data_IF_139419658914
#
_entry.id   IF_139419658914
#
_cell.length_a   1.000
_cell.length_b   1.000
_cell.length_c   1.000
_cell.angle_alpha   90.00
_cell.angle_beta   90.00
_cell.angle_gamma   90.00
#
_symmetry.space_group_name_H-M   'P 1'
#
loop_
_entity.id
_entity.type
_entity.pdbx_description
1 polymer ?
#
# COMPACT_ATOMS: atom_id res chain seq x y z
N UNK A 1 -16.75 28.80 30.33
CA UNK A 1 -15.47 29.98 29.84
C UNK A 1 -14.34 29.29 28.82
N UNK A 2 -14.32 27.67 29.16
CA UNK A 2 -13.27 27.03 28.08
C UNK A 2 -13.83 26.69 26.45
N UNK A 3 -15.61 26.49 26.80
CA UNK A 3 -15.92 25.94 25.64
C UNK A 3 -16.43 26.88 24.66
N UNK A 4 -16.37 28.31 24.88
CA UNK A 4 -16.32 29.85 23.92
C UNK A 4 -15.33 30.17 23.64
N UNK A 5 -13.78 29.82 24.49
CA UNK A 5 -12.59 30.16 23.54
C UNK A 5 -12.15 28.99 22.99
N UNK A 6 -12.93 27.59 22.99
CA UNK A 6 -12.39 26.94 21.84
C UNK A 6 -13.18 27.20 20.51
N UNK A 7 -14.55 27.54 20.70
CA UNK A 7 -15.42 28.10 19.29
C UNK A 7 -14.85 29.19 18.31
N UNK A 8 -13.90 29.97 19.31
CA UNK A 8 -13.10 31.02 18.53
C UNK A 8 -11.56 31.02 18.10
N UNK A 9 -10.92 30.02 17.77
CA UNK A 9 -9.71 29.64 17.99
C UNK A 9 -9.75 30.72 16.35
N UNK A 10 -9.08 30.86 15.87
CA UNK A 10 -8.98 31.18 14.37
C UNK A 10 -8.51 30.30 13.17
N UNK A 11 -9.01 30.03 12.33
CA UNK A 11 -8.80 28.96 11.67
C UNK A 11 -7.25 28.44 11.43
N UNK A 12 -6.24 29.67 11.20
CA UNK A 12 -4.98 29.40 11.56
C UNK A 12 -4.55 28.20 12.42
N UNK A 13 -4.97 28.82 14.25
CA UNK A 13 -4.49 27.96 14.98
C UNK A 13 -5.38 26.49 14.93
N UNK A 14 -6.67 26.53 14.39
CA UNK A 14 -7.16 25.01 14.86
C UNK A 14 -6.41 24.15 12.81
N UNK A 15 -5.74 24.64 12.14
CA UNK A 15 -5.13 24.15 11.26
C UNK A 15 -3.54 23.62 12.24
N UNK A 16 -3.01 24.64 12.45
CA UNK A 16 -1.69 24.16 13.34
C UNK A 16 -2.08 23.13 14.37
N UNK A 17 -3.22 23.38 14.91
CA UNK A 17 -3.42 22.36 16.14
C UNK A 17 -3.68 20.90 15.51
N UNK A 18 -3.88 20.64 14.04
CA UNK A 18 -4.62 19.73 13.38
C UNK A 18 -3.09 18.99 12.68
N UNK A 19 -2.02 20.10 12.09
CA UNK A 19 -1.01 19.42 11.74
C UNK A 19 -0.37 18.84 12.91
N UNK A 20 0.02 19.72 13.96
CA UNK A 20 0.49 18.77 14.84
C UNK A 20 0.23 17.65 15.84
N UNK A 21 -1.58 17.69 15.54
CA UNK A 21 -1.60 16.19 15.79
C UNK A 21 -1.47 15.07 15.02
N UNK A 22 -1.68 15.77 13.81
CA UNK A 22 -1.57 14.52 12.77
C UNK A 22 0.23 13.92 12.75
N UNK A 23 1.15 14.99 13.09
CA UNK A 23 2.47 14.96 13.25
C UNK A 23 2.69 13.80 14.87
N UNK A 24 2.19 14.39 15.84
CA UNK A 24 2.19 12.89 16.90
C UNK A 24 1.52 12.13 16.14
N UNK A 25 0.90 11.80 15.53
CA UNK A 25 0.01 10.43 15.08
C UNK A 25 1.22 9.89 14.32
N UNK A 26 1.90 10.65 13.50
CA UNK A 26 2.77 9.48 13.03
C UNK A 26 3.91 9.10 13.18
N UNK A 27 4.36 9.86 14.37
CA UNK A 27 5.29 9.58 15.73
C UNK A 27 5.06 8.43 16.02
N UNK A 28 3.64 8.35 16.85
CA UNK A 28 3.14 7.19 17.53
C UNK A 28 2.98 5.43 16.61
N UNK A 29 2.82 6.11 15.14
CA UNK A 29 2.86 5.18 14.16
C UNK A 29 3.93 4.30 14.09
N UNK A 30 5.11 5.40 14.18
CA UNK A 30 6.52 4.92 13.77
C UNK A 30 7.25 4.14 14.70
N UNK A 31 6.41 4.67 16.10
CA UNK A 31 6.77 4.12 17.06
C UNK A 31 6.73 2.52 17.32
N UNK A 32 5.26 2.74 16.82
CA UNK A 32 4.30 1.28 17.29
C UNK A 32 4.98 0.24 16.36
N UNK A 33 5.42 0.97 14.88
CA UNK A 33 6.32 -0.32 13.84
C UNK A 33 7.04 -0.62 14.85
N UNK A 34 8.01 0.63 15.03
CA UNK A 34 9.83 0.12 15.88
C UNK A 34 9.67 -0.94 16.64
N UNK A 35 8.80 -0.41 17.36
CA UNK A 35 8.54 -1.30 18.44
C UNK A 35 7.81 -3.17 18.19
N UNK A 36 7.50 -2.92 17.37
CA UNK A 36 7.36 -4.61 16.64
C UNK A 36 8.02 -5.23 15.82
N UNK A 37 9.02 -4.49 15.23
CA UNK A 37 9.92 -5.03 14.36
C UNK A 37 10.74 -5.46 15.56
N UNK A 38 11.72 -4.50 16.21
CA UNK A 38 12.22 -4.96 17.69
C UNK A 38 12.15 -6.38 18.03
N UNK A 39 10.69 -6.52 18.66
CA UNK A 39 10.13 -7.43 19.16
C UNK A 39 10.24 -9.15 17.92
N UNK A 40 10.21 -8.66 16.90
CA UNK A 40 10.27 -9.84 15.60
C UNK A 40 12.13 -10.49 15.70
N UNK A 41 12.40 -9.14 15.60
CA UNK A 41 14.38 -9.49 15.73
C UNK A 41 14.41 -9.68 17.34
N UNK A 42 14.38 -9.62 17.88
CA UNK A 42 14.40 -10.62 19.22
C UNK A 42 14.25 -12.20 19.36
N UNK A 43 12.70 -12.21 18.67
CA UNK A 43 12.25 -13.82 18.75
C UNK A 43 12.82 -14.45 17.73
N UNK A 44 13.24 -13.60 16.33
CA UNK A 44 14.00 -14.37 15.34
C UNK A 44 15.42 -15.17 16.21
N UNK A 45 16.13 -14.29 16.97
CA UNK A 45 17.40 -14.52 17.80
C UNK A 45 17.13 -15.45 18.95
N UNK A 46 16.12 -15.78 19.55
CA UNK A 46 15.91 -16.28 20.96
C UNK A 46 15.02 -17.42 20.50
N UNK A 47 14.20 -17.80 19.46
CA UNK A 47 13.16 -18.86 19.38
C UNK A 47 13.51 -19.42 18.14
N UNK A 48 13.76 -20.74 17.72
CA UNK A 48 14.08 -21.71 16.67
C UNK A 48 13.22 -22.04 15.75
N UNK A 49 12.07 -21.92 16.46
CA UNK A 49 10.42 -22.44 15.61
C UNK A 49 10.41 -21.38 14.67
N UNK A 50 10.24 -20.13 15.46
CA UNK A 50 9.83 -18.76 14.84
C UNK A 50 10.81 -18.63 13.40
N UNK A 51 12.35 -19.11 14.07
CA UNK A 51 13.40 -18.73 12.96
C UNK A 51 13.22 -19.65 11.72
N UNK A 52 12.75 -20.47 12.01
CA UNK A 52 12.82 -21.52 10.95
C UNK A 52 11.91 -21.38 10.02
N UNK A 53 10.64 -20.59 10.68
CA UNK A 53 9.15 -20.71 9.81
C UNK A 53 9.67 -19.49 9.06
N UNK A 54 9.95 -18.59 9.61
CA UNK A 54 10.42 -17.26 9.05
C UNK A 54 11.57 -17.21 7.50
N UNK A 55 12.23 -18.73 8.20
CA UNK A 55 13.50 -18.78 6.88
C UNK A 55 12.56 -19.30 5.71
N UNK A 56 11.90 -20.54 6.03
CA UNK A 56 11.14 -21.23 4.78
C UNK A 56 10.28 -20.10 3.83
N UNK A 57 9.40 -19.54 5.36
CA UNK A 57 9.09 -18.11 4.13
C UNK A 57 9.25 -17.41 3.35
N UNK A 58 10.92 -17.39 3.56
CA UNK A 58 11.82 -16.44 2.96
C UNK A 58 12.12 -17.40 1.44
N UNK A 59 11.98 -18.32 1.89
CA UNK A 59 12.47 -19.30 0.53
C UNK A 59 11.48 -19.57 -0.57
N UNK A 60 9.61 -19.91 0.13
CA UNK A 60 9.30 -19.62 -0.81
C UNK A 60 8.81 -18.14 -1.54
N UNK A 61 9.53 -17.13 -0.91
CA UNK A 61 9.08 -16.07 -1.68
C UNK A 61 9.88 -15.91 -2.33
N UNK A 62 11.63 -16.16 -2.27
CA UNK A 62 12.75 -16.11 -3.10
C UNK A 62 12.56 -17.02 -4.35
N UNK A 63 11.28 -18.33 -4.10
CA UNK A 63 11.69 -19.31 -5.34
C UNK A 63 10.15 -18.53 -5.90
N UNK A 64 9.39 -17.95 -5.69
CA UNK A 64 7.95 -17.64 -6.70
C UNK A 64 8.78 -16.64 -6.99
N UNK A 65 9.31 -15.06 -6.68
CA UNK A 65 9.96 -14.15 -7.38
C UNK A 65 10.88 -14.80 -8.07
N UNK A 66 11.61 -15.76 -8.60
CA UNK A 66 12.46 -16.25 -9.02
C UNK A 66 11.49 -17.10 -10.57
N UNK A 67 10.48 -17.44 -10.06
CA UNK A 67 9.76 -17.73 -11.13
C UNK A 67 8.78 -16.82 -12.12
N UNK A 68 7.87 -15.89 -11.10
CA UNK A 68 7.75 -14.61 -11.82
C UNK A 68 8.76 -14.25 -12.56
N UNK A 69 10.06 -14.07 -12.62
CA UNK A 69 10.81 -13.21 -12.91
C UNK A 69 11.08 -13.94 -14.65
N UNK A 70 10.68 -15.13 -14.55
CA UNK A 70 10.92 -16.24 -15.58
C UNK A 70 9.33 -15.73 -16.33
N UNK A 71 8.27 -16.26 -16.01
CA UNK A 71 7.52 -16.06 -16.48
C UNK A 71 7.11 -14.94 -17.28
N UNK A 72 7.54 -13.77 -16.51
CA UNK A 72 7.57 -12.68 -17.29
C UNK A 72 9.11 -11.96 -18.65
N UNK A 73 9.61 -12.77 -18.39
CA UNK A 73 10.34 -13.08 -19.62
C UNK A 73 10.03 -13.65 -20.96
N UNK A 74 9.37 -14.84 -20.57
CA UNK A 74 8.40 -15.42 -21.25
C UNK A 74 6.95 -14.52 -21.80
N UNK A 75 6.98 -13.65 -21.41
CA UNK A 75 5.63 -12.66 -22.12
C UNK A 75 4.26 -13.72 -21.06
N UNK A 76 4.51 -14.78 -20.56
CA UNK A 76 3.67 -15.21 -19.43
C UNK A 76 3.12 -14.21 -18.59
N UNK A 77 1.51 -13.78 -18.12
CA UNK A 77 1.78 -12.80 -17.63
C UNK A 77 -0.03 -13.16 -16.49
N UNK A 78 -0.44 -14.22 -17.04
CA UNK A 78 -1.41 -15.10 -15.79
C UNK A 78 -0.94 -15.97 -15.00
N UNK A 79 -0.30 -16.45 -14.80
CA UNK A 79 0.27 -17.12 -13.76
C UNK A 79 1.25 -16.80 -13.20
N UNK A 80 1.66 -15.49 -12.99
CA UNK A 80 2.56 -14.27 -12.16
C UNK A 80 1.39 -14.10 -11.31
N UNK A 81 2.30 -15.12 -9.87
CA UNK A 81 2.12 -14.96 -8.53
C UNK A 81 2.04 -13.32 -8.00
N UNK A 82 0.83 -13.11 -7.07
CA UNK A 82 1.12 -11.87 -5.99
C UNK A 82 2.30 -11.62 -5.00
N UNK A 83 3.28 -12.90 -5.02
CA UNK A 83 4.37 -13.08 -4.15
C UNK A 83 5.38 -11.52 -4.04
N UNK A 84 5.48 -10.39 -5.68
CA UNK A 84 5.71 -9.13 -5.79
C UNK A 84 4.66 -7.54 -4.93
N UNK A 85 3.66 -8.14 -4.90
CA UNK A 85 2.58 -7.46 -3.84
C UNK A 85 3.09 -7.55 -2.49
N UNK A 86 3.03 -8.72 -1.52
CA UNK A 86 3.22 -8.99 -0.48
C UNK A 86 4.88 -8.85 -0.15
N UNK A 87 6.18 -9.34 -0.94
CA UNK A 87 7.44 -9.19 -0.64
C UNK A 87 7.58 -7.99 0.50
N UNK A 88 7.74 -8.19 1.39
CA UNK A 88 8.83 -6.83 2.15
C UNK A 88 9.80 -6.75 3.15
N UNK A 89 10.70 -7.90 2.24
CA UNK A 89 12.27 -7.92 3.52
C UNK A 89 13.61 -8.25 2.98
N UNK A 90 14.16 -7.86 3.21
CA UNK A 90 15.89 -7.87 3.00
C UNK A 90 16.33 -8.88 3.40
N UNK A 91 15.69 -10.38 3.97
CA UNK A 91 16.01 -11.62 3.90
C UNK A 91 15.45 -12.19 2.62
N UNK A 92 14.59 -11.97 2.18
CA UNK A 92 14.20 -12.50 0.74
C UNK A 92 15.12 -12.12 0.03
N UNK A 93 15.65 -10.79 -0.80
CA UNK A 93 16.25 -9.79 -1.41
C UNK A 93 17.77 -10.74 -0.96
N UNK A 94 18.16 -11.33 -0.35
CA UNK A 94 19.87 -11.66 0.42
C UNK A 94 19.55 -13.11 -0.40
N UNK A 95 18.11 -13.96 0.00
CA UNK A 95 17.90 -15.38 -0.94
C UNK A 95 17.76 -14.94 -2.54
N UNK A 96 17.10 -13.93 -2.81
CA UNK A 96 17.25 -13.86 -4.61
C UNK A 96 18.45 -13.24 -4.86
N UNK A 97 19.38 -12.74 -4.48
CA UNK A 97 20.60 -12.23 -4.87
C UNK A 97 21.59 -12.90 -4.06
N UNK A 98 22.48 -14.06 -3.59
CA UNK A 98 22.95 -14.35 -2.86
C UNK A 98 24.64 -13.68 -3.06
N UNK A 99 25.40 -13.14 -1.61
CA UNK A 99 26.48 -12.92 -1.47
C UNK A 99 27.60 -13.90 -2.50
N UNK A 100 27.98 -14.87 -2.75
CA UNK A 100 28.46 -15.68 -3.51
C UNK A 100 28.37 -15.77 -5.20
N UNK A 101 27.36 -15.11 -5.20
CA UNK A 101 26.78 -15.28 -6.78
C UNK A 101 27.29 -14.02 -7.58
N UNK A 102 27.80 -13.28 -6.86
CA UNK A 102 27.69 -11.66 -7.39
C UNK A 102 28.98 -11.09 -6.46
N UNK A 103 30.18 -11.30 -7.06
CA UNK A 103 31.80 -10.12 -6.81
C UNK A 103 31.40 -8.93 -6.14
N UNK A 104 29.91 -8.40 -6.92
CA UNK A 104 30.32 -6.62 -6.75
C UNK A 104 30.24 -7.01 -5.19
N UNK A 105 29.51 -7.62 -4.23
CA UNK A 105 29.77 -7.58 -3.09
C UNK A 105 30.38 -8.58 -2.16
N UNK A 106 31.17 -8.94 -2.80
CA UNK A 106 32.15 -9.71 -1.57
C UNK A 106 32.79 -8.49 -0.86
N UNK A 107 33.57 -7.47 -1.33
CA UNK A 107 33.95 -6.64 -0.41
C UNK A 107 33.27 -5.55 0.45
N UNK A 108 31.91 -5.66 0.25
CA UNK A 108 30.87 -4.95 0.70
C UNK A 108 30.51 -4.93 2.44
N UNK A 109 30.65 -3.61 3.01
CA UNK A 109 30.26 -4.24 4.12
C UNK A 109 28.70 -4.20 4.45
N UNK A 110 28.54 -5.44 5.56
CA UNK A 110 27.16 -5.69 5.49
C UNK A 110 25.92 -4.76 5.68
N UNK A 111 26.04 -3.56 6.46
CA UNK A 111 25.00 -2.58 6.24
C UNK A 111 24.66 -2.08 5.23
N UNK A 112 26.34 -1.65 4.41
CA UNK A 112 25.80 -1.24 2.65
C UNK A 112 24.85 -2.54 1.81
N UNK A 113 25.62 -3.55 2.05
CA UNK A 113 25.07 -5.12 1.27
C UNK A 113 23.31 -4.94 1.38
N UNK A 114 23.01 -4.99 2.84
CA UNK A 114 21.89 -5.26 3.12
C UNK A 114 20.88 -4.01 2.20
N UNK A 115 21.13 -2.62 2.04
CA UNK A 115 20.78 -1.67 1.28
C UNK A 115 20.79 -1.71 -0.48
N UNK A 116 22.19 -2.59 -0.95
CA UNK A 116 22.16 -2.61 -2.28
C UNK A 116 20.96 -3.53 -2.73
N UNK A 117 21.15 -4.14 -2.43
CA UNK A 117 20.46 -5.92 -2.22
C UNK A 117 18.64 -5.58 -2.78
N UNK A 118 18.20 -4.75 -1.56
CA UNK A 118 17.02 -4.55 -1.37
C UNK A 118 16.48 -3.24 -2.35
N UNK A 119 17.59 -2.56 -2.70
CA UNK A 119 17.22 -1.39 -3.68
C UNK A 119 17.20 -2.05 -5.36
N UNK A 120 18.21 -3.16 -5.00
CA UNK A 120 17.93 -4.32 -6.10
C UNK A 120 16.70 -4.88 -6.59
N UNK A 121 16.78 -5.56 -5.71
CA UNK A 121 15.09 -6.52 -5.85
C UNK A 121 13.90 -5.56 -5.61
N UNK A 122 14.05 -4.29 -5.50
CA UNK A 122 13.06 -3.17 -6.07
C UNK A 122 12.76 -3.02 -7.64
N UNK A 123 13.98 -2.70 -7.80
CA UNK A 123 14.22 -1.90 -9.16
C UNK A 123 14.23 -3.11 -10.42
N UNK A 124 14.50 -4.37 -10.09
CA UNK A 124 15.08 -5.54 -10.86
C UNK A 124 13.80 -6.40 -11.02
N UNK A 125 13.02 -6.65 -9.61
CA UNK A 125 12.31 -7.78 -9.88
C UNK A 125 10.87 -6.83 -9.40
N UNK A 126 10.68 -6.52 -8.12
CA UNK A 126 9.57 -5.93 -7.78
C UNK A 126 8.68 -4.80 -8.92
N UNK A 127 9.36 -4.13 -9.12
CA UNK A 127 9.27 -2.77 -10.43
C UNK A 127 8.72 -2.92 -11.15
N UNK A 128 9.38 -4.20 -12.05
CA UNK A 128 8.74 -4.92 -13.71
C UNK A 128 7.44 -5.56 -13.41
N UNK A 129 7.75 -6.52 -12.22
CA UNK A 129 6.74 -7.71 -11.78
C UNK A 129 5.11 -6.90 -11.39
N UNK A 130 5.16 -5.81 -10.48
CA UNK A 130 3.96 -4.71 -10.35
C UNK A 130 3.51 -4.12 -11.41
N UNK A 131 4.18 -3.97 -12.75
CA UNK A 131 3.74 -3.47 -13.98
C UNK A 131 3.20 -4.01 -14.19
N UNK A 132 3.83 -5.80 -14.44
CA UNK A 132 3.10 -6.94 -14.59
C UNK A 132 1.80 -7.09 -14.38
N UNK A 133 1.59 -6.87 -13.23
CA UNK A 133 0.57 -7.21 -12.88
C UNK A 133 -0.57 -6.14 -12.35
N UNK A 134 -0.23 -4.81 -13.54
CA UNK A 134 -1.17 -3.45 -13.34
C UNK A 134 -1.52 -3.72 -11.98
N UNK A 135 -0.53 -3.39 -11.02
CA UNK A 135 -1.30 -3.23 -9.75
C UNK A 135 -1.46 -1.08 -9.83
N UNK A 136 -2.60 -0.67 -8.66
CA UNK A 136 -3.21 0.41 -9.14
C UNK A 136 -1.93 1.33 -8.36
N UNK A 137 -1.23 1.20 -7.39
CA UNK A 137 -0.06 1.70 -6.64
C UNK A 137 0.82 1.95 -7.64
N UNK A 138 1.23 1.39 -8.32
CA UNK A 138 2.61 1.51 -9.17
C UNK A 138 1.94 3.00 -9.94
N UNK A 139 0.50 2.98 -10.46
CA UNK A 139 -0.21 4.18 -11.29
C UNK A 139 -0.18 5.57 -9.95
N UNK A 140 -0.81 5.04 -8.98
CA UNK A 140 -0.82 5.84 -8.12
C UNK A 140 0.75 6.61 -7.23
N UNK A 141 1.54 6.03 -7.42
CA UNK A 141 3.10 6.14 -7.43
C UNK A 141 3.57 7.10 -8.49
N UNK A 142 3.62 6.70 -9.61
CA UNK A 142 3.55 7.55 -10.94
C UNK A 142 2.70 8.53 -10.84
N UNK A 143 1.59 8.68 -10.67
CA UNK A 143 0.55 10.02 -10.45
C UNK A 143 -0.18 10.27 -11.86
N UNK A 144 -0.19 9.05 -12.57
CA UNK A 144 -0.69 8.42 -13.59
C UNK A 144 -2.51 7.78 -13.45
N UNK A 145 -3.09 8.78 -12.73
CA UNK A 145 -4.29 8.34 -12.43
C UNK A 145 -5.62 7.70 -13.09
N UNK A 146 -5.43 8.41 -14.58
CA UNK A 146 -6.32 8.25 -15.32
C UNK A 146 -6.11 6.58 -15.91
N UNK A 147 -5.27 6.05 -15.50
CA UNK A 147 -4.26 4.84 -16.70
C UNK A 147 -4.53 3.51 -15.37
N UNK A 148 -5.33 4.11 -14.28
CA UNK A 148 -5.46 3.14 -13.32
C UNK A 148 -6.76 1.92 -14.25
N UNK A 149 -6.59 0.67 -14.27
CA UNK A 149 -7.50 0.22 -14.51
C UNK A 149 -8.68 -0.05 -13.37
N UNK A 150 -9.76 0.44 -13.35
CA UNK A 150 -10.48 0.57 -11.83
C UNK A 150 -11.11 -0.88 -11.90
N UNK A 151 -11.31 -1.39 -13.31
CA UNK A 151 -11.66 -2.54 -12.73
C UNK A 151 -11.33 -3.81 -11.96
N UNK A 152 -9.63 -3.72 -12.41
CA UNK A 152 -9.08 -4.59 -11.75
C UNK A 152 -8.76 -4.17 -10.45
N UNK A 153 -9.12 -2.76 -9.51
CA UNK A 153 -9.04 -2.36 -8.04
C UNK A 153 -9.86 -3.27 -7.44
N UNK A 154 -9.57 -3.79 -6.55
CA UNK A 154 -10.44 -4.83 -5.55
C UNK A 154 -11.31 -3.73 -4.60
N UNK A 155 -12.86 -4.80 -4.10
CA UNK A 155 -13.21 -3.42 -4.01
C UNK A 155 -12.85 -3.01 -2.27
N UNK A 156 -12.35 -3.61 -1.41
CA UNK A 156 -11.96 -3.18 -0.69
C UNK A 156 -10.60 -2.18 -0.83
N UNK A 157 -9.87 -1.63 -1.65
CA UNK A 157 -9.35 -0.49 -2.17
C UNK A 157 -10.05 0.44 -2.33
N UNK A 158 -11.01 0.21 -3.08
CA UNK A 158 -12.29 1.15 -3.94
C UNK A 158 -13.02 1.98 -2.82
N UNK A 159 -13.18 1.07 -1.73
CA UNK A 159 -13.76 1.45 -0.58
C UNK A 159 -13.24 2.38 -0.07
N UNK A 160 -12.31 2.18 0.71
CA UNK A 160 -10.83 2.70 1.28
C UNK A 160 -10.65 4.10 0.86
N UNK A 161 -10.10 3.94 -0.38
CA UNK A 161 -9.21 5.16 -1.04
C UNK A 161 -9.95 5.87 -1.88
N UNK A 162 -11.75 5.65 -1.90
CA UNK A 162 -12.51 6.54 -2.67
C UNK A 162 -12.51 7.84 -2.92
N UNK A 163 -12.11 8.58 -1.53
CA UNK A 163 -11.82 10.05 -1.23
C UNK A 163 -10.37 10.13 -2.37
N UNK A 164 -9.55 9.39 -2.14
CA UNK A 164 -8.45 10.04 -2.96
C UNK A 164 -8.40 9.92 -4.17
N UNK A 165 -9.28 8.49 -5.26
CA UNK A 165 -9.90 8.67 -6.25
C UNK A 165 -10.35 10.10 -6.91
N UNK A 166 -11.62 10.23 -5.61
CA UNK A 166 -12.43 11.11 -6.42
C UNK A 166 -11.72 12.92 -6.20
N UNK A 167 -11.20 12.90 -5.26
CA UNK A 167 -9.64 14.25 -5.29
C UNK A 167 -8.86 14.34 -6.42
N UNK A 168 -8.01 12.94 -7.00
CA UNK A 168 -7.24 13.11 -7.87
C UNK A 168 -7.81 13.16 -9.44
N UNK A 169 -8.65 12.04 -9.60
CA UNK A 169 -8.94 11.92 -10.82
C UNK A 169 -10.40 11.71 -10.65
N UNK A 170 -11.14 12.62 -10.57
CA UNK A 170 -12.72 12.96 -10.93
C UNK A 170 -13.22 12.51 -11.93
N UNK A 171 -12.76 12.84 -13.13
CA UNK A 171 -13.84 12.53 -14.13
C UNK A 171 -13.58 11.04 -15.10
N UNK A 172 -12.61 10.04 -14.46
CA UNK A 172 -12.43 8.87 -14.74
C UNK A 172 -12.99 8.41 -13.99
N UNK A 173 -13.09 8.55 -12.72
CA UNK A 173 -14.27 8.01 -11.71
C UNK A 173 -15.53 7.89 -12.06
N UNK A 174 -15.91 9.14 -12.35
CA UNK A 174 -16.96 9.50 -12.77
C UNK A 174 -17.54 8.40 -13.70
N UNK A 175 -16.74 8.43 -14.60
CA UNK A 175 -17.45 7.36 -15.88
C UNK A 175 -17.23 5.75 -15.34
N UNK A 176 -15.96 5.47 -14.90
CA UNK A 176 -16.15 4.53 -14.29
C UNK A 176 -17.64 3.91 -13.43
N UNK A 177 -18.20 4.84 -12.26
CA UNK A 177 -19.08 4.64 -11.46
C UNK A 177 -20.14 4.67 -12.84
N UNK A 178 -20.29 5.43 -13.99
CA UNK A 178 -21.56 5.06 -14.58
C UNK A 178 -21.74 4.00 -15.79
N UNK A 179 -20.58 3.36 -16.09
CA UNK A 179 -19.88 2.29 -16.87
C UNK A 179 -20.39 1.01 -15.46
N UNK A 180 -20.25 1.27 -14.59
CA UNK A 180 -21.35 -0.30 -13.49
C UNK A 180 -22.32 0.66 -12.90
N UNK A 181 -22.88 1.37 -13.68
CA UNK A 181 -24.57 1.54 -13.41
C UNK A 181 -25.36 1.28 -14.47
N UNK A 182 -24.67 1.14 -16.02
CA UNK A 182 -25.05 1.20 -17.29
C UNK A 182 -24.87 -0.73 -17.19
N UNK A 183 -23.77 -1.31 -16.43
CA UNK A 183 -23.61 -2.44 -16.29
C UNK A 183 -22.68 -3.39 -17.13
N UNK A 184 -21.86 -2.21 -17.39
CA UNK A 184 -21.01 -2.90 -18.52
C UNK A 184 -19.89 -3.40 -18.02
N UNK A 185 -19.60 -2.84 -16.69
CA UNK A 185 -18.46 -3.05 -15.43
C UNK A 185 -19.16 -3.87 -14.44
N UNK A 186 -18.28 -5.05 -14.05
CA UNK A 186 -18.81 -5.39 -12.79
C UNK A 186 -18.12 -5.23 -11.37
N UNK A 187 -18.34 -4.95 -10.36
CA UNK A 187 -17.78 -4.39 -9.26
C UNK A 187 -17.64 -5.84 -8.12
N UNK A 188 -16.81 -6.10 -7.78
CA UNK A 188 -16.77 -7.52 -7.00
C UNK A 188 -16.42 -7.10 -5.74
N UNK A 189 -17.48 -7.01 -4.91
CA UNK A 189 -18.05 -6.55 -3.83
C UNK A 189 -18.18 -7.90 -2.39
N UNK A 190 -18.10 -9.00 -3.20
CA UNK A 190 -17.98 -9.90 -2.44
C UNK A 190 -17.28 -10.26 -0.96
N UNK A 191 -15.77 -9.31 -0.87
CA UNK A 191 -14.94 -9.01 -0.06
C UNK A 191 -15.69 -8.10 1.32
N UNK A 192 -16.85 -7.26 1.29
CA UNK A 192 -17.30 -6.09 1.54
C UNK A 192 -18.19 -6.80 2.37
N UNK A 193 -18.33 -6.40 3.60
CA UNK A 193 -19.82 -6.34 5.14
C UNK A 193 -20.21 -5.82 4.77
N UNK A 194 -21.32 -6.06 4.47
CA UNK A 194 -22.85 -4.92 4.70
C UNK A 194 -22.62 -3.53 5.44
N UNK A 195 -22.34 -4.21 6.95
CA UNK A 195 -21.99 -2.77 7.99
C UNK A 195 -20.54 -2.24 7.47
N UNK A 196 -20.03 -2.52 6.29
CA UNK A 196 -18.48 -1.88 6.27
C UNK A 196 -19.26 -0.55 5.13
N UNK A 197 -20.20 -0.96 3.97
CA UNK A 197 -20.68 0.13 2.83
C UNK A 197 -21.57 0.76 3.63
N UNK A 198 -22.29 0.21 4.85
CA UNK A 198 -23.33 1.74 5.30
C UNK A 198 -22.52 2.52 6.32
N UNK A 199 -21.14 2.12 7.11
CA UNK A 199 -20.64 3.22 7.74
C UNK A 199 -20.34 4.10 7.03
N UNK A 200 -19.94 3.36 5.64
CA UNK A 200 -18.88 4.47 4.84
C UNK A 200 -20.04 5.73 4.05
N UNK A 201 -21.63 5.03 4.04
CA UNK A 201 -22.24 5.75 3.23
C UNK A 201 -22.21 7.11 4.17
N UNK A 202 -22.48 6.76 5.52
CA UNK A 202 -22.47 7.81 6.23
C UNK A 202 -21.46 8.57 6.49
N UNK A 203 -20.10 7.94 6.56
CA UNK A 203 -19.18 9.08 6.98
C UNK A 203 -19.13 9.67 5.61
N UNK A 204 -19.23 9.08 4.19
CA UNK A 204 -19.45 10.86 3.36
C UNK A 204 -20.47 11.50 3.42
N UNK A 205 -21.71 11.31 3.79
CA UNK A 205 -22.74 12.46 4.26
C UNK A 205 -22.57 13.28 5.18
N UNK A 206 -21.97 13.05 6.24
CA UNK A 206 -21.08 14.05 7.29
C UNK A 206 -20.32 14.80 6.77
N UNK A 207 -19.58 14.19 5.29
CA UNK A 207 -18.71 15.47 5.05
C UNK A 207 -19.31 16.06 3.78
N UNK A 208 -20.34 15.88 3.03
CA UNK A 208 -21.25 16.47 2.27
C UNK A 208 -21.51 17.24 3.06
N UNK A 209 -21.94 17.63 4.41
CA UNK A 209 -22.98 18.40 5.33
C UNK A 209 -21.87 19.79 6.09
N UNK A 210 -20.38 19.23 5.98
CA UNK A 210 -19.41 20.34 6.34
C UNK A 210 -18.88 21.27 5.05
N UNK A 211 -19.08 21.16 4.11
CA UNK A 211 -19.17 22.34 3.08
C UNK A 211 -20.66 23.21 3.63
N UNK A 212 -19.95 24.19 3.36
CA UNK A 212 -21.16 25.15 3.51
C UNK A 212 -22.10 25.43 2.53
N UNK A 213 -23.64 24.96 3.47
CA UNK A 213 -24.64 25.72 3.04
C UNK A 213 -24.56 26.32 1.66
N UNK A 214 -26.14 27.10 1.24
CA UNK A 214 -26.57 27.59 -0.17
C UNK A 214 -27.30 26.65 -1.11
N UNK A 215 -27.90 25.66 -0.75
CA UNK A 215 -29.26 25.22 -1.65
C UNK A 215 -30.61 25.19 -1.43
N UNK A 216 -31.65 26.56 -1.35
CA UNK A 216 -32.82 26.45 -1.16
C UNK A 216 -33.33 27.90 -1.17
N UNK A 217 -33.16 28.56 -1.72
CA UNK A 217 -34.65 29.20 -2.37
C UNK A 217 -34.61 28.95 -3.59
#
# INVERSE_FOLDING_TARGET
MKDEWESRKPAFFRATLHEEGLKKAKVLEAEKKANKAKKAIDRYNHDPEYRFLFDCICDVFANLLKTDMKLLKECDYEDISLAAKWCPCESIARKVFPREEYVEYGAVEEAHYAYRVRTRLRKEVLDPLRKALELPEVYMCAKRWRDIPYDRVASTAMNLENKVFLKRDRDGFEEYLTDVKEGDMTISAGSLLPHEIVRRRSLMRSQSFNGRGWWMT
#
